data_IF_204660840876
#
_entry.id   IF_204660840876
#
_cell.length_a   1.000
_cell.length_b   1.000
_cell.length_c   1.000
_cell.angle_alpha   90.00
_cell.angle_beta   90.00
_cell.angle_gamma   90.00
#
_symmetry.space_group_name_H-M   'P 1'
#
loop_
_entity.id
_entity.type
_entity.pdbx_description
1 polymer ?
#
# COMPACT_ATOMS: atom_id res chain seq x y z
N UNK A 1 3.28 16.77 -2.33
CA UNK A 1 3.08 16.02 -3.77
C UNK A 1 1.94 14.70 -3.36
N UNK A 2 0.94 14.27 -4.34
CA UNK A 2 0.61 13.60 -4.71
C UNK A 2 0.67 12.35 -5.96
N UNK A 3 0.12 11.33 -5.39
CA UNK A 3 0.13 10.66 -6.56
C UNK A 3 -1.51 10.20 -7.40
N UNK A 4 -1.57 10.07 -8.62
CA UNK A 4 -2.86 10.49 -9.52
C UNK A 4 -3.12 9.40 -10.76
N UNK A 5 -4.42 9.42 -11.13
CA UNK A 5 -4.55 8.22 -11.84
C UNK A 5 -4.32 8.72 -13.32
N UNK A 6 -4.60 8.17 -14.32
CA UNK A 6 -4.36 8.33 -15.69
C UNK A 6 -5.32 9.71 -16.07
N UNK A 7 -6.59 9.83 -15.21
CA UNK A 7 -7.77 11.00 -15.58
C UNK A 7 -7.31 12.61 -14.42
N UNK A 8 -6.27 12.30 -13.81
CA UNK A 8 -5.47 12.99 -12.53
C UNK A 8 -6.19 13.26 -11.17
N UNK A 9 -6.70 12.11 -11.01
CA UNK A 9 -8.31 12.12 -9.93
C UNK A 9 -6.77 11.68 -8.75
N UNK A 10 -6.61 12.10 -7.43
CA UNK A 10 -6.13 10.94 -6.48
C UNK A 10 -6.48 10.05 -6.18
N UNK A 11 -5.40 9.11 -6.76
CA UNK A 11 -5.58 7.23 -6.37
C UNK A 11 -5.17 7.26 -4.94
N UNK A 12 -5.57 6.36 -4.33
CA UNK A 12 -5.16 5.71 -3.02
C UNK A 12 -3.67 4.67 -3.51
N UNK A 13 -2.68 5.36 -3.53
CA UNK A 13 -1.67 4.69 -4.16
C UNK A 13 -0.92 3.99 -3.18
N UNK A 14 0.40 3.48 -3.83
CA UNK A 14 0.93 1.97 -3.27
C UNK A 14 1.49 2.75 -1.94
N UNK A 15 1.48 2.08 -0.83
CA UNK A 15 1.74 1.65 0.51
C UNK A 15 3.58 1.20 0.15
N UNK A 16 4.23 1.61 0.66
CA UNK A 16 5.87 0.64 0.82
C UNK A 16 6.62 1.18 -0.24
N UNK A 17 6.31 2.66 -0.89
CA UNK A 17 6.83 3.02 -2.03
C UNK A 17 8.01 4.78 -1.15
N UNK A 18 9.45 4.42 -2.37
CA UNK A 18 10.20 5.58 -1.85
C UNK A 18 9.52 6.78 -2.99
N UNK A 19 9.74 7.50 -2.46
CA UNK A 19 9.42 8.90 -3.70
C UNK A 19 10.90 9.63 -3.21
N UNK A 20 11.73 10.01 -4.57
CA UNK A 20 13.06 10.58 -4.18
C UNK A 20 13.29 11.55 -4.97
N UNK A 21 13.69 12.97 -4.57
CA UNK A 21 14.11 14.35 -5.63
C UNK A 21 15.92 13.82 -4.85
N UNK A 22 16.60 14.06 -6.28
CA UNK A 22 17.68 14.47 -6.45
C UNK A 22 18.07 15.47 -7.24
N UNK A 23 19.32 16.30 -6.68
CA UNK A 23 19.21 17.67 -7.13
C UNK A 23 20.18 17.41 -8.37
N UNK A 24 19.83 17.90 -9.36
CA UNK A 24 20.15 18.15 -11.02
C UNK A 24 21.31 19.15 -10.92
N UNK A 25 22.85 18.02 -11.52
CA UNK A 25 24.10 19.18 -11.67
C UNK A 25 23.94 19.54 -12.87
N UNK A 26 23.80 21.72 -12.82
CA UNK A 26 23.37 22.16 -13.76
C UNK A 26 24.85 22.02 -14.98
N UNK A 27 25.97 21.52 -14.69
CA UNK A 27 27.32 21.07 -15.61
C UNK A 27 27.08 19.91 -16.32
N UNK A 28 26.43 18.65 -15.70
CA UNK A 28 26.65 17.51 -16.19
C UNK A 28 25.15 17.36 -16.84
N UNK A 29 23.95 18.01 -16.25
CA UNK A 29 22.53 17.62 -16.47
C UNK A 29 22.55 16.29 -15.79
N UNK A 30 23.14 15.91 -15.12
CA UNK A 30 22.79 14.43 -13.88
C UNK A 30 22.54 14.47 -12.67
N UNK A 31 21.18 13.47 -12.28
CA UNK A 31 20.54 13.71 -10.84
C UNK A 31 21.75 13.42 -10.09
N UNK A 32 22.36 13.97 -8.58
CA UNK A 32 23.13 13.53 -7.62
C UNK A 32 22.90 12.86 -6.82
N UNK A 33 23.93 12.02 -6.74
CA UNK A 33 23.87 10.71 -5.41
C UNK A 33 24.48 11.65 -4.44
N UNK A 34 25.15 12.81 -4.48
CA UNK A 34 25.31 13.18 -3.05
C UNK A 34 23.90 14.35 -2.24
N UNK A 35 23.44 14.65 -3.18
CA UNK A 35 22.16 15.76 -2.71
C UNK A 35 20.56 15.04 -2.92
N UNK A 36 20.33 14.48 -2.01
CA UNK A 36 18.73 14.33 -2.25
C UNK A 36 18.24 14.25 -0.80
N UNK A 37 16.70 13.86 -0.82
CA UNK A 37 15.76 13.94 -0.28
C UNK A 37 14.94 12.97 -0.70
N UNK A 38 14.40 11.64 0.34
CA UNK A 38 13.89 10.60 0.27
C UNK A 38 12.44 10.68 1.23
N UNK A 39 11.41 10.26 0.85
CA UNK A 39 10.06 10.54 1.53
C UNK A 39 9.21 8.97 0.99
N UNK A 40 8.92 8.14 2.11
CA UNK A 40 8.52 7.23 2.27
C UNK A 40 6.92 7.12 2.49
N UNK A 41 5.80 6.12 1.50
CA UNK A 41 4.40 6.22 1.78
C UNK A 41 4.31 5.64 3.50
N UNK A 42 3.53 6.38 4.23
CA UNK A 42 3.65 6.05 5.20
C UNK A 42 4.45 7.72 6.53
N UNK A 43 4.81 8.51 5.86
CA UNK A 43 5.15 9.71 7.09
C UNK A 43 4.35 10.13 7.30
N UNK A 44 3.69 10.82 6.14
CA UNK A 44 2.59 11.96 6.61
C UNK A 44 1.06 10.75 6.87
N UNK A 45 1.30 9.91 6.51
CA UNK A 45 -0.49 9.68 6.61
C UNK A 45 -0.23 7.64 6.87
N UNK A 46 -1.01 7.30 8.34
CA UNK A 46 -0.67 6.19 8.64
C UNK A 46 -1.16 4.74 7.75
N UNK A 47 -0.48 4.04 7.05
CA UNK A 47 -0.85 3.27 6.66
C UNK A 47 -0.75 1.54 7.37
N UNK A 48 -1.85 0.47 7.27
CA UNK A 48 -2.52 -0.05 8.00
C UNK A 48 -2.33 -0.51 9.61
N UNK A 49 -3.48 -0.29 9.53
CA UNK A 49 -3.65 -0.25 11.34
C UNK A 49 -4.27 -1.81 11.70
N UNK A 50 -3.53 -2.93 11.48
CA UNK A 50 -3.53 -4.57 11.19
C UNK A 50 -5.10 -5.04 10.43
N UNK A 51 -5.50 -6.11 10.79
CA UNK A 51 -6.57 -6.84 9.80
C UNK A 51 -7.58 -7.46 11.26
N UNK A 52 -8.93 -7.30 11.21
CA UNK A 52 -9.87 -8.56 12.32
C UNK A 52 -9.32 -9.56 12.21
N UNK A 53 -8.48 -10.40 11.13
CA UNK A 53 -8.06 -11.90 12.25
C UNK A 53 -6.62 -11.81 12.86
N UNK A 54 -5.88 -10.89 12.81
CA UNK A 54 -4.46 -11.32 13.90
C UNK A 54 -4.29 -9.59 14.75
N UNK A 55 -5.61 -8.85 14.28
CA UNK A 55 -5.78 -8.11 15.41
C UNK A 55 -4.91 -6.47 14.96
N UNK A 56 -4.54 -5.43 16.02
CA UNK A 56 -3.99 -4.33 15.02
C UNK A 56 -2.98 -4.10 15.46
N UNK A 57 -2.36 -5.36 16.52
CA UNK A 57 -0.48 -5.27 16.95
C UNK A 57 0.07 -5.91 16.23
N UNK A 58 1.54 -5.89 16.02
CA UNK A 58 2.77 -6.83 15.69
C UNK A 58 2.66 -7.78 16.65
N UNK A 59 3.65 -8.83 16.17
CA UNK A 59 3.83 -10.22 17.41
C UNK A 59 5.07 -9.61 18.29
N UNK A 60 5.22 -8.66 18.63
CA UNK A 60 5.30 -8.24 19.22
C UNK A 60 4.30 -6.56 20.74
N UNK A 61 3.05 -7.12 20.36
CA UNK A 61 2.45 -6.15 20.76
C UNK A 61 2.52 -4.69 20.12
N UNK A 62 2.99 -4.60 19.59
CA UNK A 62 3.19 -2.94 18.90
C UNK A 62 2.19 -2.82 17.86
N UNK A 63 1.45 -1.46 18.10
CA UNK A 63 0.79 -0.94 17.68
C UNK A 63 1.34 -0.83 15.95
N UNK A 64 0.49 -1.30 14.63
CA UNK A 64 0.77 -1.17 13.24
C UNK A 64 0.64 0.25 12.84
N UNK A 65 -0.36 1.11 13.51
CA UNK A 65 -0.44 2.93 12.94
C UNK A 65 0.12 3.58 14.18
N UNK A 66 1.73 2.95 14.55
CA UNK A 66 2.20 4.36 15.62
C UNK A 66 3.02 4.97 14.75
N UNK A 67 3.17 5.33 13.70
CA UNK A 67 3.35 6.51 12.59
C UNK A 67 2.82 7.00 11.91
N UNK A 68 2.46 8.32 11.64
CA UNK A 68 1.85 8.58 10.45
C UNK A 68 0.39 9.60 10.70
N UNK A 69 -0.09 10.22 9.91
CA UNK A 69 -1.83 10.81 10.86
C UNK A 69 -2.97 9.80 9.99
N UNK A 70 -4.10 10.00 10.78
CA UNK A 70 -5.36 9.39 10.28
C UNK A 70 -5.95 10.50 9.41
N UNK A 71 -5.35 11.46 8.88
CA UNK A 71 -6.28 12.58 8.08
C UNK A 71 -6.62 11.97 6.82
N UNK A 72 -7.68 12.04 6.33
CA UNK A 72 -7.58 11.05 4.68
C UNK A 72 -7.10 12.01 3.53
N UNK A 73 -6.88 13.73 4.07
CA UNK A 73 -6.40 14.49 3.18
C UNK A 73 -4.74 14.48 2.92
N UNK A 74 -3.96 13.90 4.01
CA UNK A 74 -3.15 13.83 3.57
C UNK A 74 -2.58 12.33 3.14
N UNK A 75 -3.78 11.16 2.80
CA UNK A 75 -3.31 9.94 2.19
C UNK A 75 -2.18 9.93 0.87
N UNK A 76 -1.76 9.48 0.45
CA UNK A 76 -0.64 9.82 -0.68
C UNK A 76 0.33 10.93 -0.35
N UNK A 77 0.12 11.41 0.49
CA UNK A 77 1.26 12.77 0.57
C UNK A 77 2.32 12.15 0.58
N UNK A 78 3.72 13.03 -0.02
CA UNK A 78 5.01 13.12 0.50
C UNK A 78 5.59 13.89 0.59
N UNK A 79 6.33 14.30 1.53
CA UNK A 79 7.38 15.57 1.94
C UNK A 79 8.55 15.47 1.82
N UNK A 80 9.57 16.17 1.07
CA UNK A 80 10.50 15.89 0.61
C UNK A 80 11.16 17.35 1.17
N UNK A 81 10.96 18.14 2.60
CA UNK A 81 11.52 18.67 3.05
C UNK A 81 13.24 18.36 3.23
N UNK A 82 13.99 19.57 3.30
CA UNK A 82 15.48 19.15 3.68
C UNK A 82 15.91 19.00 2.12
N UNK A 83 15.82 18.96 1.15
CA UNK A 83 16.86 18.96 0.01
C UNK A 83 17.59 20.07 -0.34
N UNK A 84 18.69 19.96 0.37
CA UNK A 84 19.95 20.88 0.17
C UNK A 84 20.37 21.21 -1.43
N UNK A 85 20.29 22.64 -1.65
CA UNK A 85 20.27 23.01 -2.93
C UNK A 85 21.87 23.65 -2.81
N UNK A 86 22.62 22.81 -3.25
CA UNK A 86 24.40 23.30 -3.01
C UNK A 86 24.62 24.42 -4.14
N UNK A 87 25.90 25.40 -2.83
CA UNK A 87 25.80 26.86 -3.47
C UNK A 87 25.28 27.75 -2.75
N UNK A 88 25.72 29.14 -3.35
CA UNK A 88 25.42 30.33 -3.53
C UNK A 88 23.56 30.45 -3.83
N UNK A 89 23.35 29.91 -5.13
CA UNK A 89 22.12 29.79 -5.89
C UNK A 89 21.04 29.95 -5.02
N UNK A 90 19.91 30.40 -5.39
CA UNK A 90 18.57 30.32 -4.68
C UNK A 90 17.67 29.39 -5.11
N UNK A 91 17.95 28.67 -6.33
CA UNK A 91 17.24 27.85 -7.02
C UNK A 91 17.96 26.74 -7.56
N UNK A 92 17.39 25.40 -7.68
CA UNK A 92 17.97 24.70 -7.92
C UNK A 92 16.95 23.45 -9.18
N UNK A 93 17.48 22.32 -10.52
CA UNK A 93 17.01 21.44 -10.94
C UNK A 93 16.43 20.56 -9.81
N UNK A 94 15.40 19.25 -9.81
CA UNK A 94 15.62 18.50 -8.82
C UNK A 94 14.75 17.62 -10.07
N UNK A 95 15.34 15.93 -9.86
CA UNK A 95 14.84 15.31 -11.06
C UNK A 95 13.93 14.61 -9.26
N UNK A 96 12.48 13.82 -10.09
CA UNK A 96 11.88 13.31 -9.06
C UNK A 96 11.74 12.30 -9.35
N UNK A 97 11.38 10.84 -8.60
CA UNK A 97 11.96 9.45 -9.20
C UNK A 97 11.03 8.78 -7.98
N UNK A 98 10.36 7.60 -8.74
CA UNK A 98 9.49 6.72 -7.51
C UNK A 98 10.44 5.47 -7.73
N UNK A 99 10.63 4.19 -6.91
CA UNK A 99 11.29 3.50 -6.55
C UNK A 99 10.82 2.46 -5.60
N UNK A 100 10.96 1.29 -5.68
CA UNK A 100 10.70 0.29 -4.13
C UNK A 100 11.67 0.52 -3.22
N UNK A 101 11.41 0.46 -1.93
CA UNK A 101 11.77 0.93 -0.87
C UNK A 101 13.39 -0.39 -1.05
N UNK A 102 14.38 -0.13 -0.57
CA UNK A 102 15.50 -1.11 -0.28
C UNK A 102 15.13 -1.70 0.67
N UNK A 103 15.51 -2.87 0.57
CA UNK A 103 15.18 -4.41 1.17
C UNK A 103 15.95 -4.28 2.98
N UNK A 104 16.88 -3.56 2.40
CA UNK A 104 18.21 -3.44 3.65
C UNK A 104 17.29 -2.54 4.81
N UNK A 105 16.86 -1.30 4.09
CA UNK A 105 15.73 -0.44 5.15
C UNK A 105 14.57 -0.44 5.42
N UNK A 106 13.89 -1.44 4.66
CA UNK A 106 12.25 -1.94 4.88
C UNK A 106 11.72 -1.59 6.43
N UNK A 107 12.89 -2.23 7.02
CA UNK A 107 12.40 -2.88 8.70
C UNK A 107 12.05 -1.47 9.77
N UNK A 108 12.81 -0.37 9.22
CA UNK A 108 12.70 0.93 9.97
C UNK A 108 11.76 1.83 9.07
N UNK A 109 11.49 1.91 8.15
CA UNK A 109 10.05 2.60 7.53
C UNK A 109 8.61 1.58 7.48
N UNK A 110 7.91 1.96 8.75
CA UNK A 110 6.40 1.61 8.63
C UNK A 110 6.11 0.45 8.97
N UNK A 111 4.89 0.45 8.51
CA UNK A 111 4.39 -1.53 9.19
C UNK A 111 4.66 -2.74 7.86
N UNK A 112 5.82 -1.82 6.94
CA UNK A 112 5.53 -2.53 5.60
C UNK A 112 7.50 -3.45 6.05
N UNK A 113 7.36 -4.04 6.95
CA UNK A 113 8.71 -4.96 7.17
C UNK A 113 8.44 -6.31 6.08
N UNK A 114 9.57 -7.43 6.36
CA UNK A 114 10.77 -7.56 5.46
C UNK A 114 10.10 -7.75 3.90
N UNK A 115 8.64 -7.67 3.63
CA UNK A 115 8.79 -7.66 2.07
C UNK A 115 7.98 -6.68 1.21
N UNK A 116 8.92 -6.27 0.29
CA UNK A 116 9.03 -5.19 -0.59
C UNK A 116 7.40 -5.45 -1.56
N UNK A 117 6.76 -4.35 -1.74
CA UNK A 117 5.97 -3.62 -1.76
C UNK A 117 6.58 -3.31 -3.45
N UNK A 118 6.48 -3.76 -4.68
CA UNK A 118 6.88 -3.27 -6.44
C UNK A 118 5.65 -2.40 -6.28
N UNK A 119 6.60 -0.97 -6.92
CA UNK A 119 5.19 -0.53 -7.84
C UNK A 119 5.01 -1.11 -8.89
N UNK A 120 3.03 -0.88 -8.52
CA UNK A 120 2.07 -1.56 -9.97
C UNK A 120 2.37 -0.45 -11.56
N UNK A 121 2.87 0.40 -11.23
CA UNK A 121 3.03 1.57 -12.64
C UNK A 121 4.54 2.20 -12.26
N UNK A 122 4.86 2.71 -13.57
CA UNK A 122 5.70 3.23 -13.61
C UNK A 122 5.62 4.94 -14.11
N UNK A 123 6.39 5.70 -13.32
CA UNK A 123 6.52 6.71 -13.58
C UNK A 123 7.65 7.59 -14.38
N UNK A 124 7.84 8.69 -15.81
CA UNK A 124 9.34 8.87 -16.10
C UNK A 124 9.85 10.44 -15.11
N UNK A 125 11.13 10.04 -15.13
CA UNK A 125 11.60 11.08 -14.09
C UNK A 125 11.40 12.38 -14.51
N UNK A 126 10.51 13.15 -13.10
CA UNK A 126 10.01 14.83 -13.11
C UNK A 126 11.35 15.78 -12.92
N UNK A 127 11.37 16.56 -14.01
CA UNK A 127 12.33 18.06 -13.39
C UNK A 127 11.13 19.00 -12.94
N UNK A 128 11.66 18.99 -11.59
CA UNK A 128 11.28 20.33 -11.07
C UNK A 128 12.03 21.59 -11.02
N UNK A 129 11.59 22.47 -10.85
CA UNK A 129 12.91 24.09 -10.08
C UNK A 129 12.24 24.07 -8.79
N UNK A 130 13.26 24.27 -7.54
CA UNK A 130 12.75 24.41 -6.47
C UNK A 130 13.84 25.74 -5.95
N UNK A 131 12.96 26.39 -5.14
CA UNK A 131 13.89 27.34 -4.64
C UNK A 131 14.16 27.06 -2.79
N UNK A 132 15.04 28.16 -2.21
CA UNK A 132 15.46 27.83 -1.07
C UNK A 132 14.28 29.00 -0.38
N UNK A 133 13.60 28.23 0.68
CA UNK A 133 12.49 28.50 1.38
C UNK A 133 11.36 28.19 0.78
N UNK A 134 11.38 27.43 -0.42
CA UNK A 134 10.01 28.15 -1.46
C UNK A 134 9.57 26.25 -0.90
N UNK A 135 7.98 26.81 -1.19
CA UNK A 135 7.02 25.35 -1.17
C UNK A 135 6.95 24.93 -3.00
N UNK A 136 7.10 23.60 -3.10
CA UNK A 136 6.55 23.16 -4.31
C UNK A 136 5.56 21.72 -4.30
N UNK A 137 4.42 22.10 -4.52
CA UNK A 137 3.60 20.53 -4.92
C UNK A 137 3.92 20.20 -6.27
N UNK A 138 4.39 19.24 -6.34
CA UNK A 138 4.13 18.52 -7.62
C UNK A 138 2.75 17.05 -7.39
N UNK A 139 2.19 16.38 -8.70
CA UNK A 139 1.60 15.69 -8.51
C UNK A 139 2.41 14.22 -9.57
N UNK A 140 2.48 13.34 -9.34
CA UNK A 140 2.71 12.22 -9.68
C UNK A 140 2.11 10.86 -10.34
N UNK A 141 2.45 10.98 -11.87
CA UNK A 141 1.47 10.58 -12.73
C UNK A 141 2.23 9.23 -12.81
N UNK A 142 1.54 7.77 -11.86
CA UNK A 142 1.84 6.54 -12.25
C UNK A 142 0.96 6.14 -13.38
N UNK A 143 2.24 5.95 -14.08
CA UNK A 143 1.66 5.18 -15.76
C UNK A 143 1.90 3.75 -15.52
N UNK A 144 0.67 3.07 -16.03
CA UNK A 144 0.59 1.73 -15.83
C UNK A 144 -0.06 1.24 -15.06
N UNK A 145 0.02 1.51 -13.73
CA UNK A 145 -0.21 1.66 -12.44
C UNK A 145 -2.07 0.36 -12.75
N UNK A 146 -1.85 -0.70 -11.89
CA UNK A 146 -2.62 -1.54 -11.40
C UNK A 146 -4.09 -1.03 -11.36
N UNK A 147 -4.77 -1.55 -12.17
CA UNK A 147 -6.81 -0.52 -11.90
C UNK A 147 -7.47 -2.24 -10.96
N UNK A 148 -7.70 -1.61 -10.07
CA UNK A 148 -8.67 -2.17 -9.39
C UNK A 148 -9.69 -2.89 -10.29
N UNK A 149 -10.10 -4.55 -10.70
CA UNK A 149 -11.33 -4.89 -10.66
C UNK A 149 -12.12 -4.38 -10.49
N UNK A 150 -13.59 -4.13 -11.20
CA UNK A 150 -14.86 -4.02 -10.39
C UNK A 150 -15.21 -5.65 -9.08
N UNK A 151 -15.13 -5.10 -8.20
CA UNK A 151 -15.61 -5.99 -6.92
C UNK A 151 -17.52 -5.72 -7.35
N UNK A 152 -17.38 -7.35 -7.53
CA UNK A 152 -19.19 -7.38 -7.63
C UNK A 152 -20.10 -7.60 -6.25
N UNK A 153 -19.05 -7.93 -5.23
CA UNK A 153 -19.59 -7.78 -3.83
C UNK A 153 -19.47 -6.92 -3.33
N UNK A 154 -18.81 -5.74 -3.31
CA UNK A 154 -18.54 -4.71 -2.61
C UNK A 154 -19.68 -3.67 -2.81
N UNK A 155 -19.71 -2.81 -1.64
CA UNK A 155 -19.87 -2.71 -0.38
C UNK A 155 -19.95 -4.05 0.64
N UNK A 156 -19.25 -4.80 1.40
CA UNK A 156 -19.99 -6.36 2.08
C UNK A 156 -19.35 -5.59 3.66
N UNK A 157 -19.77 -5.93 4.76
CA UNK A 157 -19.10 -6.32 5.74
C UNK A 157 -19.59 -7.11 6.83
N UNK A 158 -18.63 -7.03 7.60
CA UNK A 158 -19.57 -8.52 9.09
C UNK A 158 -20.92 -8.50 9.01
N UNK A 159 -21.55 -7.10 9.08
CA UNK A 159 -22.83 -7.13 9.15
C UNK A 159 -24.07 -7.33 8.00
N UNK A 160 -23.66 -7.45 6.96
CA UNK A 160 -24.01 -7.60 5.41
C UNK A 160 -22.76 -8.21 5.17
N UNK A 161 -22.44 -9.53 4.78
CA UNK A 161 -21.64 -10.20 4.38
C UNK A 161 -22.16 -10.90 2.96
N UNK A 162 -21.49 -11.07 1.74
CA UNK A 162 -21.55 -11.51 0.59
C UNK A 162 -22.05 -12.88 0.87
N UNK A 163 -22.95 -13.73 -0.01
CA UNK A 163 -23.11 -14.96 -0.11
C UNK A 163 -22.23 -15.43 -1.06
N UNK A 164 -21.20 -16.68 -0.50
CA UNK A 164 -20.63 -17.17 -0.85
C UNK A 164 -21.01 -18.55 -1.72
N UNK A 165 -21.02 -18.40 -3.29
CA UNK A 165 -21.30 -19.91 -4.18
C UNK A 165 -21.25 -20.85 -3.68
N UNK A 166 -22.44 -21.89 -3.30
CA UNK A 166 -22.14 -23.20 -2.71
C UNK A 166 -21.08 -24.14 -3.60
N UNK A 167 -20.84 -23.97 -4.77
CA UNK A 167 -19.89 -24.68 -4.84
C UNK A 167 -18.78 -23.99 -6.36
N UNK A 168 -17.82 -24.54 -6.53
CA UNK A 168 -17.11 -23.99 -7.48
C UNK A 168 -16.06 -22.63 -6.96
N UNK A 169 -14.91 -22.23 -7.70
CA UNK A 169 -14.34 -21.03 -7.20
C UNK A 169 -15.31 -19.93 -7.86
N UNK A 170 -14.54 -18.99 -6.95
CA UNK A 170 -15.00 -17.72 -6.94
C UNK A 170 -13.82 -16.80 -6.64
N UNK A 171 -14.03 -15.51 -7.37
CA UNK A 171 -13.05 -14.55 -7.10
C UNK A 171 -13.62 -13.08 -6.38
N UNK A 172 -12.86 -12.76 -5.38
CA UNK A 172 -13.23 -11.42 -4.75
C UNK A 172 -11.92 -10.24 -4.86
N UNK A 173 -11.82 -9.31 -5.29
CA UNK A 173 -11.22 -7.83 -5.06
C UNK A 173 -10.62 -7.51 -4.01
N UNK A 174 -9.53 -7.36 -3.48
CA UNK A 174 -8.61 -6.56 -2.19
C UNK A 174 -8.38 -5.08 -3.00
N UNK A 175 -8.78 -4.46 -2.60
CA UNK A 175 -7.99 -2.78 -3.10
C UNK A 175 -7.54 -1.64 -1.89
N UNK A 176 -6.34 -1.24 -1.68
CA UNK A 176 -6.64 -0.08 -1.08
C UNK A 176 -5.84 -1.16 0.56
N UNK A 177 -5.51 -0.14 1.33
CA UNK A 177 -4.98 -0.51 2.36
C UNK A 177 -6.81 -0.80 3.49
N UNK A 178 -6.02 -1.86 4.13
CA UNK A 178 -6.97 -1.86 5.52
C UNK A 178 -8.59 -2.41 4.44
N UNK A 179 -8.88 -2.60 3.65
CA UNK A 179 -10.04 -2.93 2.67
C UNK A 179 -10.37 -4.91 3.33
N UNK A 180 -11.31 -5.16 3.32
CA UNK A 180 -11.81 -6.25 4.17
C UNK A 180 -12.58 -7.02 3.39
N UNK A 181 -13.35 -8.24 2.79
CA UNK A 181 -14.21 -8.57 2.23
C UNK A 181 -14.72 -9.54 3.40
N UNK A 182 -16.03 -9.72 3.53
CA UNK A 182 -17.15 -10.65 4.24
C UNK A 182 -17.77 -11.56 3.54
N UNK A 183 -17.63 -12.80 3.39
CA UNK A 183 -18.11 -13.78 3.21
C UNK A 183 -19.24 -14.68 3.90
N UNK A 184 -20.39 -15.17 3.56
CA UNK A 184 -20.97 -16.02 4.42
C UNK A 184 -21.61 -17.23 3.62
N UNK A 185 -21.42 -18.08 4.06
CA UNK A 185 -21.90 -19.98 3.86
C UNK A 185 -22.75 -20.55 4.89
N UNK A 186 -23.56 -21.41 4.54
CA UNK A 186 -24.23 -22.24 5.33
C UNK A 186 -23.52 -23.69 5.37
N UNK A 187 -23.05 -23.72 6.41
CA UNK A 187 -22.21 -24.80 7.15
C UNK A 187 -23.48 -25.87 7.32
N UNK A 188 -22.39 -27.43 7.15
CA UNK A 188 -23.37 -28.22 7.15
C UNK A 188 -22.85 -29.11 8.84
N UNK A 189 -24.02 -29.33 9.40
CA UNK A 189 -23.46 -30.34 10.27
C UNK A 189 -22.74 -31.42 10.39
N UNK A 190 -21.97 -32.17 11.20
CA UNK A 190 -20.63 -33.25 11.08
C UNK A 190 -20.15 -32.92 9.68
N UNK A 191 -20.05 -31.96 9.20
CA UNK A 191 -19.19 -32.04 8.02
C UNK A 191 -17.72 -31.04 7.94
N UNK A 192 -16.77 -31.47 7.42
CA UNK A 192 -15.78 -30.92 7.55
C UNK A 192 -15.40 -29.84 6.17
N UNK A 193 -15.10 -28.80 6.37
CA UNK A 193 -14.88 -27.67 5.00
C UNK A 193 -13.54 -27.11 4.87
N UNK A 194 -12.98 -26.78 3.94
CA UNK A 194 -11.67 -26.63 3.60
C UNK A 194 -11.89 -24.94 2.71
N UNK A 195 -11.17 -23.93 2.74
CA UNK A 195 -11.26 -23.28 2.65
C UNK A 195 -9.67 -22.58 1.83
N UNK A 196 -9.47 -22.65 0.73
CA UNK A 196 -8.01 -22.35 -0.10
C UNK A 196 -7.98 -21.13 -0.70
N UNK A 197 -7.13 -20.15 -0.15
CA UNK A 197 -7.15 -18.64 -0.94
C UNK A 197 -6.12 -18.56 -2.07
N UNK A 198 -5.98 -18.16 -3.08
CA UNK A 198 -4.66 -17.97 -4.17
C UNK A 198 -5.12 -16.39 -4.27
N UNK A 199 -3.92 -15.83 -3.94
CA UNK A 199 -3.77 -14.23 -4.07
C UNK A 199 -3.21 -14.21 -5.58
N UNK A 200 -3.95 -13.17 -6.36
CA UNK A 200 -3.65 -13.12 -7.84
C UNK A 200 -3.08 -11.62 -7.77
N UNK A 201 -2.22 -11.64 -9.20
CA UNK A 201 -2.13 -10.32 -9.87
C UNK A 201 -3.00 -10.16 -10.45
N UNK A 202 -2.66 -8.43 -10.89
CA UNK A 202 -3.76 -8.30 -11.74
C UNK A 202 -4.01 -8.95 -13.15
N UNK A 203 -3.36 -9.58 -13.47
CA UNK A 203 -3.22 -10.36 -14.63
C UNK A 203 -3.69 -11.85 -14.60
N UNK A 204 -4.34 -12.19 -12.99
CA UNK A 204 -5.02 -13.14 -12.62
C UNK A 204 -3.82 -14.11 -12.41
N UNK A 205 -2.73 -14.15 -12.19
CA UNK A 205 -2.05 -15.09 -12.08
C UNK A 205 -1.92 -15.04 -10.49
N UNK A 206 -1.42 -16.51 -10.06
CA UNK A 206 -1.12 -16.17 -8.42
C UNK A 206 0.18 -15.47 -8.40
N UNK A 207 -0.04 -14.50 -7.30
CA UNK A 207 1.19 -14.02 -6.52
C UNK A 207 1.13 -13.72 -4.51
N UNK A 208 2.35 -13.62 -4.56
CA UNK A 208 2.54 -13.23 -3.12
C UNK A 208 2.83 -11.43 -3.38
N UNK A 209 3.23 -11.14 -4.35
CA UNK A 209 4.39 -10.36 -4.38
C UNK A 209 3.52 -8.29 -3.70
N UNK A 210 2.12 -8.77 -3.87
CA UNK A 210 1.19 -7.48 -3.73
C UNK A 210 0.43 -7.92 -2.32
N UNK A 211 -0.36 -8.83 -2.04
CA UNK A 211 -1.07 -9.19 -1.23
C UNK A 211 -0.54 -10.85 -0.13
N UNK A 212 -0.69 -10.52 0.88
CA UNK A 212 -0.51 -12.18 1.55
C UNK A 212 -2.43 -12.03 2.20
N UNK A 213 -2.99 -12.58 1.72
CA UNK A 213 -4.11 -12.61 2.46
C UNK A 213 -4.24 -13.35 3.47
N UNK A 214 -4.95 -13.09 4.70
CA UNK A 214 -5.34 -13.51 5.82
C UNK A 214 -6.83 -13.90 5.80
N UNK A 215 -7.21 -15.61 6.06
CA UNK A 215 -8.64 -15.88 6.14
C UNK A 215 -8.93 -15.98 7.57
N UNK A 216 -10.08 -15.47 8.32
CA UNK A 216 -10.37 -15.93 9.29
C UNK A 216 -12.19 -16.24 8.80
N UNK A 217 -12.29 -16.83 9.61
CA UNK A 217 -14.01 -17.68 10.04
C UNK A 217 -14.83 -17.30 11.50
N UNK A 218 -15.91 -16.84 11.37
CA UNK A 218 -16.47 -16.97 12.53
C UNK A 218 -17.37 -16.85 12.46
N UNK A 219 -18.22 -17.65 13.63
CA UNK A 219 -19.58 -17.91 13.56
C UNK A 219 -20.52 -16.62 13.86
N UNK A 220 -21.66 -16.66 12.83
CA UNK A 220 -22.61 -15.52 12.63
C UNK A 220 -22.72 -14.86 14.06
N UNK A 221 -22.92 -15.06 14.94
CA UNK A 221 -22.90 -15.54 16.61
C UNK A 221 -21.85 -14.91 17.29
N UNK A 222 -20.70 -14.87 16.80
CA UNK A 222 -19.21 -14.01 17.17
C UNK A 222 -19.32 -12.52 16.59
N UNK A 223 -19.78 -11.69 16.98
CA UNK A 223 -19.26 -10.50 16.21
C UNK A 223 -17.67 -10.16 16.19
N UNK A 224 -16.67 -10.48 14.88
CA UNK A 224 -16.27 -10.15 13.73
C UNK A 224 -14.84 -9.17 15.08
N UNK A 225 -15.04 -8.75 16.51
CA UNK A 225 -13.96 -7.97 17.20
C UNK A 225 -12.91 -8.92 17.91
N UNK A 226 -13.67 -10.19 17.64
CA UNK A 226 -12.74 -11.31 18.50
C UNK A 226 -11.67 -12.38 17.40
N UNK A 227 -10.43 -12.90 18.38
CA UNK A 227 -9.78 -13.61 16.78
C UNK A 227 -10.60 -14.98 16.42
N UNK A 228 -10.37 -14.69 15.01
CA UNK A 228 -11.32 -16.14 14.45
C UNK A 228 -11.19 -17.08 15.19
N UNK A 229 -12.55 -18.05 15.29
CA UNK A 229 -12.48 -19.23 15.64
C UNK A 229 -11.77 -20.36 15.19
N UNK A 230 -10.92 -19.74 13.49
CA UNK A 230 -10.12 -20.99 13.08
C UNK A 230 -9.44 -19.73 11.90
N UNK A 231 -8.33 -19.64 11.99
CA UNK A 231 -7.57 -18.90 10.69
C UNK A 231 -6.27 -19.54 9.91
N UNK A 232 -6.07 -18.67 8.73
CA UNK A 232 -5.17 -19.44 7.78
C UNK A 232 -4.10 -18.25 7.61
N UNK A 233 -2.76 -17.90 7.33
CA UNK A 233 -2.09 -16.82 7.08
C UNK A 233 -1.82 -18.04 5.67
N UNK A 234 -1.75 -16.83 4.63
CA UNK A 234 -1.85 -17.24 3.36
C UNK A 234 -0.52 -18.46 3.16
N UNK A 235 -0.29 -19.56 2.47
CA UNK A 235 -0.15 -20.67 2.32
C UNK A 235 1.45 -20.40 1.60
N UNK A 236 3.03 -20.02 2.81
CA UNK A 236 4.13 -19.86 2.46
C UNK A 236 4.23 -21.45 1.33
N UNK A 237 4.00 -20.89 -0.01
CA UNK A 237 5.51 -22.31 -1.11
C UNK A 237 6.64 -21.49 -1.08
N UNK A 238 7.19 -22.15 -0.05
CA UNK A 238 8.85 -22.27 -0.26
C UNK A 238 9.20 -22.39 -1.52
#
# INVERSE_FOLDING_TARGET
MHFVDANGQPAQPMQGVNVMARWVDPTTGLASRAYAAASVSGFMFRGYAGNPVNGPNDGSGQPFDRFGSDDAAVEGTFDLAGLEIPGSGGSAQCELTVEAIDPLWSQTVGPYGPWQVQPSGSTPPIVVTVSKGGNLQQDILMQGSAVHPPDWFEPVDYTSPAPLPTLGEWLAGLSGYGNTDYFWFSGQNNRTLSVEVTALDESGVASQSKSLPVIGMWALSNPGGNSASSHADGVQHV
#
